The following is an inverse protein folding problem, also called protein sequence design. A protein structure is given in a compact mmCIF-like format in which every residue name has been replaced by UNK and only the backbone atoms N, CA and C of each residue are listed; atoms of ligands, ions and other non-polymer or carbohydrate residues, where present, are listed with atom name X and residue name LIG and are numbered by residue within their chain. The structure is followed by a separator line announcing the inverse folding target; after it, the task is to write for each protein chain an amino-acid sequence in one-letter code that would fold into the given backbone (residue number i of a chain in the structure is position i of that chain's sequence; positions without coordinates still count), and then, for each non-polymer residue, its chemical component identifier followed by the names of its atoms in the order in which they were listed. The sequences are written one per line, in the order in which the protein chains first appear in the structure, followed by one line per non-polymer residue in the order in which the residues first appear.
data_IF_228330859410
#
_entry.id   IF_228330859410
#
_cell.length_a   1.000
_cell.length_b   1.000
_cell.length_c   1.000
_cell.angle_alpha   90.00
_cell.angle_beta   90.00
_cell.angle_gamma   90.00
#
_symmetry.space_group_name_H-M   'P 1'
#
loop_
_entity.id
_entity.type
_entity.pdbx_description
1 polymer ?
#
# COMPACT_ATOMS: atom_id res chain seq x y z
N UNK A 1 8.43 -21.66 14.83
CA UNK A 1 7.58 -20.47 14.48
C UNK A 1 6.53 -20.81 13.52
N UNK A 2 5.48 -21.29 13.40
CA UNK A 2 4.76 -21.99 12.15
C UNK A 2 3.91 -20.20 11.77
N UNK A 3 3.90 -20.54 10.91
CA UNK A 3 3.25 -19.68 9.76
C UNK A 3 1.59 -20.19 9.15
N UNK A 4 0.59 -19.58 9.49
CA UNK A 4 -0.24 -20.37 8.63
C UNK A 4 -1.15 -19.10 8.06
N UNK A 5 -1.58 -19.63 6.29
CA UNK A 5 -2.05 -18.94 5.53
C UNK A 5 -3.26 -19.10 5.50
N UNK A 6 -4.39 -17.88 5.17
CA UNK A 6 -5.78 -17.63 4.82
C UNK A 6 -5.99 -17.16 4.19
N UNK A 7 -6.68 -17.54 3.51
CA UNK A 7 -7.60 -16.34 2.34
C UNK A 7 -8.52 -15.74 3.23
N UNK A 8 -8.67 -14.12 2.84
CA UNK A 8 -9.42 -13.59 4.01
C UNK A 8 -10.01 -12.14 2.72
N UNK A 9 -11.30 -11.89 3.13
CA UNK A 9 -11.74 -10.80 2.49
C UNK A 9 -11.05 -9.47 3.74
N UNK A 10 -10.27 -8.56 3.78
CA UNK A 10 -10.19 -7.21 4.80
C UNK A 10 -11.34 -7.01 5.47
N UNK A 11 -11.97 -7.23 4.81
CA UNK A 11 -13.71 -6.22 5.53
C UNK A 11 -14.26 -7.55 5.97
N UNK A 12 -13.92 -8.41 6.24
CA UNK A 12 -14.69 -9.73 6.85
C UNK A 12 -13.68 -11.06 7.11
N UNK A 13 -12.98 -10.68 8.20
CA UNK A 13 -12.24 -11.66 8.38
C UNK A 13 -11.90 -13.03 9.25
N UNK A 14 -12.03 -14.09 9.11
CA UNK A 14 -12.06 -15.39 9.15
C UNK A 14 -11.22 -15.86 10.50
N UNK A 15 -11.69 -15.06 11.60
CA UNK A 15 -10.75 -15.11 13.29
C UNK A 15 -11.89 -14.48 13.61
N UNK A 16 -11.15 -14.80 15.22
CA UNK A 16 -12.32 -15.21 16.34
C UNK A 16 -11.83 -13.40 17.05
N UNK A 17 -12.88 -12.65 17.83
CA UNK A 17 -12.49 -11.44 18.54
C UNK A 17 -11.32 -11.53 19.28
N UNK A 18 -10.79 -10.50 19.57
CA UNK A 18 -9.77 -11.24 20.63
C UNK A 18 -8.42 -12.09 19.95
N UNK A 19 -8.31 -12.72 18.94
CA UNK A 19 -7.67 -14.31 18.52
C UNK A 19 -5.89 -13.53 18.16
N UNK A 20 -5.57 -12.39 18.58
CA UNK A 20 -4.18 -11.86 18.21
C UNK A 20 -3.96 -10.81 18.85
N UNK A 21 -2.46 -10.76 19.74
CA UNK A 21 -1.70 -10.24 19.97
C UNK A 21 -1.55 -8.60 19.17
N UNK A 22 -1.19 -8.97 18.05
CA UNK A 22 -0.75 -8.07 16.93
C UNK A 22 -1.51 -8.10 15.95
N UNK A 23 -1.93 -6.96 15.01
CA UNK A 23 -2.47 -6.84 14.06
C UNK A 23 -1.85 -6.05 13.00
N UNK A 24 -1.72 -6.38 12.06
CA UNK A 24 -0.39 -5.61 11.18
C UNK A 24 -0.55 -5.68 9.66
N UNK A 25 -0.88 -4.07 9.33
CA UNK A 25 -0.85 -4.45 7.50
C UNK A 25 0.70 -3.51 7.67
N UNK A 26 1.34 -4.44 6.17
CA UNK A 26 2.32 -3.93 5.91
C UNK A 26 2.11 -3.07 4.44
N UNK A 27 1.99 -2.12 3.90
CA UNK A 27 2.10 -1.57 2.44
C UNK A 27 1.37 -2.72 1.47
N UNK A 28 0.16 -2.98 2.30
CA UNK A 28 -0.53 -3.97 1.66
C UNK A 28 -2.07 -3.12 0.58
N UNK A 29 -1.62 -3.67 -0.39
CA UNK A 29 -2.45 -3.74 -1.33
C UNK A 29 -4.13 -3.70 -1.30
N UNK A 30 -4.27 -4.83 -0.01
CA UNK A 30 -5.90 -5.24 0.19
C UNK A 30 -6.34 -4.04 0.89
N UNK A 31 -5.60 -3.28 2.05
CA UNK A 31 -5.97 -2.32 2.73
C UNK A 31 -6.78 -0.83 1.96
N UNK A 32 -5.46 -0.69 1.01
CA UNK A 32 -5.71 0.36 -0.11
C UNK A 32 -6.79 0.42 -0.43
N UNK A 33 -7.15 -0.69 -1.37
CA UNK A 33 -7.94 -1.39 -2.18
C UNK A 33 -9.60 -1.75 -1.85
N UNK A 34 -9.93 -1.74 -0.53
CA UNK A 34 -10.68 -2.01 0.19
C UNK A 34 -11.48 -0.95 0.12
N UNK A 35 -13.33 -1.17 -0.32
CA UNK A 35 -14.13 -0.31 -0.70
C UNK A 35 -14.26 0.50 0.75
N UNK A 36 -14.53 -0.53 1.88
CA UNK A 36 -15.26 -0.21 3.34
C UNK A 36 -13.90 -0.17 3.59
N UNK A 37 -13.18 0.80 3.86
CA UNK A 37 -11.81 1.48 4.74
C UNK A 37 -11.95 0.94 6.17
N UNK A 38 -13.06 1.51 6.48
CA UNK A 38 -13.83 1.82 8.14
C UNK A 38 -13.90 0.37 8.51
N UNK A 39 -14.57 -0.45 8.05
CA UNK A 39 -14.88 -1.66 7.75
C UNK A 39 -13.84 -2.80 8.02
N UNK A 40 -12.34 -2.41 7.14
CA UNK A 40 -11.34 -3.15 7.76
C UNK A 40 -10.51 -2.40 9.05
N UNK A 41 -10.92 -1.46 9.22
CA UNK A 41 -10.00 -0.77 10.63
C UNK A 41 -11.19 -2.02 11.79
N UNK A 42 -12.62 -1.69 11.62
CA UNK A 42 -12.68 -2.15 12.36
C UNK A 42 -12.46 -4.27 12.96
N UNK A 43 -12.41 -4.50 11.17
CA UNK A 43 -11.94 -5.85 11.53
C UNK A 43 -10.75 -5.92 11.93
N UNK A 44 -9.84 -5.25 11.83
CA UNK A 44 -8.61 -5.99 12.54
C UNK A 44 -8.56 -4.92 14.19
N UNK A 45 -9.21 -4.27 14.06
CA UNK A 45 -9.72 -3.98 15.87
C UNK A 45 -10.12 -5.37 16.57
N UNK A 46 -11.53 -6.33 15.47
CA UNK A 46 -12.14 -6.76 16.33
C UNK A 46 -11.28 -8.04 16.82
N UNK A 47 -10.68 -8.54 15.62
CA UNK A 47 -9.32 -9.66 15.85
C UNK A 47 -8.47 -9.51 16.72
N UNK A 48 -8.34 -8.49 16.97
CA UNK A 48 -7.34 -7.39 17.86
C UNK A 48 -7.79 -8.17 19.75
N UNK A 49 -6.40 -8.59 20.27
CA UNK A 49 -6.83 -8.75 21.76
C UNK A 49 -7.51 -7.21 22.20
N UNK A 50 -8.17 -6.96 23.17
CA UNK A 50 -7.62 -5.80 24.02
C UNK A 50 -6.63 -5.07 24.64
N UNK A 51 -5.94 -4.32 24.70
CA UNK A 51 -4.54 -3.90 24.48
C UNK A 51 -3.39 -4.06 23.73
N UNK A 52 -4.01 -5.13 23.01
CA UNK A 52 -3.07 -5.44 21.68
C UNK A 52 -2.29 -3.97 20.91
N UNK A 53 -1.86 -4.42 20.17
CA UNK A 53 -1.55 -3.43 18.77
C UNK A 53 -1.94 -3.32 17.85
N UNK A 54 -2.92 -2.65 16.80
CA UNK A 54 -3.24 -1.92 15.50
C UNK A 54 -1.74 -1.55 15.02
N UNK A 55 -1.72 -1.82 13.74
CA UNK A 55 0.29 -1.52 12.58
C UNK A 55 -0.63 -1.30 11.59
N UNK A 56 -0.09 -0.53 10.67
CA UNK A 56 -0.66 -0.01 9.28
C UNK A 56 1.01 0.74 8.85
N UNK A 57 1.35 0.08 8.05
CA UNK A 57 2.36 0.56 7.06
C UNK A 57 1.94 0.73 5.82
N UNK A 58 1.81 2.09 4.97
CA UNK A 58 1.35 2.42 3.83
C UNK A 58 2.51 3.45 2.96
N UNK A 59 2.17 3.09 1.78
CA UNK A 59 3.08 4.25 0.83
C UNK A 59 2.65 5.55 1.02
N UNK A 60 3.47 6.34 0.82
CA UNK A 60 2.76 8.18 0.72
C UNK A 60 2.78 8.00 -0.92
N UNK A 61 1.36 9.09 -0.92
CA UNK A 61 1.15 9.61 -2.41
C UNK A 61 2.53 10.49 -3.19
N UNK A 62 3.34 11.61 -2.06
CA UNK A 62 4.34 12.55 -2.63
C UNK A 62 5.27 11.60 -2.39
N UNK A 63 5.92 10.11 -2.44
CA UNK A 63 6.45 9.34 -2.38
C UNK A 63 6.82 8.40 -4.26
N UNK A 64 7.67 7.98 -4.25
CA UNK A 64 8.16 7.27 -6.04
C UNK A 64 7.17 6.65 -6.47
N UNK A 65 6.14 5.63 -5.38
CA UNK A 65 5.00 5.09 -5.53
C UNK A 65 3.94 5.74 -6.23
N UNK A 66 3.45 7.13 -5.38
CA UNK A 66 2.72 7.68 -5.50
C UNK A 66 2.80 8.53 -6.79
N UNK A 67 4.18 8.54 -7.61
CA UNK A 67 4.34 9.17 -8.60
C UNK A 67 4.45 7.83 -9.85
N UNK A 68 4.86 6.85 -9.54
CA UNK A 68 4.09 5.82 -10.37
C UNK A 68 2.70 5.36 -10.70
N UNK A 69 2.46 5.89 -9.81
CA UNK A 69 0.58 5.87 -9.50
C UNK A 69 0.00 7.05 -10.32
N UNK A 70 0.87 8.42 -10.25
CA UNK A 70 0.14 9.07 -11.81
C UNK A 70 0.51 9.12 -12.61
N UNK A 71 1.53 8.20 -13.42
CA UNK A 71 2.16 7.76 -14.78
C UNK A 71 1.20 6.79 -15.05
N UNK A 72 0.95 5.92 -14.22
CA UNK A 72 -0.05 4.72 -14.68
C UNK A 72 -1.60 5.22 -14.57
N UNK A 73 -1.96 6.11 -13.97
CA UNK A 73 -3.62 6.75 -13.81
C UNK A 73 -4.06 7.14 -15.12
N UNK A 74 -3.03 7.87 -15.91
CA UNK A 74 -3.29 8.36 -17.41
C UNK A 74 -3.77 6.80 -18.53
N UNK A 75 -3.44 5.64 -18.12
CA UNK A 75 -3.56 4.55 -18.73
C UNK A 75 -5.03 3.79 -18.38
N UNK A 76 -5.16 4.00 -17.14
CA UNK A 76 -6.63 3.31 -16.51
C UNK A 76 -7.82 4.19 -16.58
N UNK A 77 -8.81 3.53 -16.08
CA UNK A 77 -10.12 4.18 -16.33
C UNK A 77 -9.96 4.41 -15.16
N UNK A 78 -10.69 5.75 -14.86
CA UNK A 78 -10.98 6.78 -13.85
C UNK A 78 -11.99 5.91 -12.80
N UNK A 79 -11.29 5.71 -11.45
CA UNK A 79 -12.12 5.60 -10.41
C UNK A 79 -14.05 5.59 -10.47
N UNK A 80 -14.34 4.70 -9.86
CA UNK A 80 -16.09 4.55 -9.85
C UNK A 80 -16.45 6.21 -9.37
N UNK A 81 -17.08 6.35 -9.23
CA UNK A 81 -17.63 8.04 -8.16
C UNK A 81 -18.12 7.25 -7.02
N UNK A 82 -17.45 8.31 -5.82
CA UNK A 82 -17.19 7.94 -4.19
C UNK A 82 -16.14 6.38 -3.74
N UNK A 83 -15.75 5.91 -4.93
CA UNK A 83 -14.30 5.42 -4.34
C UNK A 83 -13.63 5.57 -3.48
N UNK A 84 -13.35 4.69 -2.41
CA UNK A 84 -11.88 5.66 -1.41
C UNK A 84 -10.43 5.25 -1.92
N UNK A 85 -10.24 6.79 -1.78
CA UNK A 85 -9.16 6.69 -1.62
C UNK A 85 -7.51 5.74 -1.71
N UNK A 86 -6.63 5.49 -2.66
CA UNK A 86 -6.15 4.68 -2.31
C UNK A 86 -5.10 4.81 -1.21
N UNK A 87 -4.44 6.06 -0.84
CA UNK A 87 -3.78 6.94 0.21
C UNK A 87 -4.86 7.22 1.66
N UNK A 88 -5.48 6.61 1.39
CA UNK A 88 -6.23 6.99 3.00
C UNK A 88 -5.10 6.55 4.27
N UNK A 89 -5.08 5.89 4.29
CA UNK A 89 -3.78 4.76 5.00
C UNK A 89 -2.71 5.52 5.31
N UNK A 90 -2.15 6.31 4.12
CA UNK A 90 -0.91 7.54 4.10
C UNK A 90 -0.86 8.94 4.42
N UNK A 91 -2.43 9.01 4.60
CA UNK A 91 -2.44 10.54 5.12
C UNK A 91 -2.89 10.45 6.81
N UNK A 92 -2.40 10.97 6.96
CA UNK A 92 -2.27 11.50 8.65
C UNK A 92 -3.99 11.54 9.30
N UNK A 93 -4.48 12.55 8.56
CA UNK A 93 -5.93 13.16 8.99
C UNK A 93 -6.54 12.12 9.43
N UNK A 94 -6.32 11.07 7.33
CA UNK A 94 -7.38 10.25 7.56
C UNK A 94 -7.07 8.45 8.38
N UNK A 95 -6.10 8.59 7.91
CA UNK A 95 -5.65 7.08 8.78
C UNK A 95 -5.73 7.37 10.62
N UNK A 96 -5.88 8.51 10.89
CA UNK A 96 -6.02 8.67 12.63
C UNK A 96 -7.51 8.71 12.36
N UNK A 97 -8.50 9.37 11.75
CA UNK A 97 -10.11 8.73 11.76
C UNK A 97 -10.66 7.40 11.47
N UNK A 98 -9.61 6.70 11.14
CA UNK A 98 -9.80 4.99 10.77
C UNK A 98 -9.87 4.43 11.91
N UNK A 99 -8.65 4.96 12.32
CA UNK A 99 -7.96 3.96 13.87
C UNK A 99 -8.39 4.23 15.11
N UNK A 100 -8.53 5.94 15.10
CA UNK A 100 -9.01 6.73 16.69
C UNK A 100 -10.10 6.01 16.91
N UNK A 101 -11.41 5.64 16.12
CA UNK A 101 -12.56 4.96 17.02
C UNK A 101 -12.48 3.62 17.79
N UNK A 102 -11.08 2.67 17.09
CA UNK A 102 -10.65 1.55 17.91
C UNK A 102 -9.56 1.14 18.51
N UNK A 103 -9.36 2.95 18.35
CA UNK A 103 -7.33 2.61 18.92
C UNK A 103 -7.00 3.66 19.61
N UNK A 104 -6.18 3.50 21.08
CA UNK A 104 -6.42 3.97 22.06
C UNK A 104 -4.49 5.08 21.37
N UNK A 105 -4.10 6.30 21.66
CA UNK A 105 -3.08 6.98 20.73
C UNK A 105 -2.71 6.34 19.70
N UNK A 106 -3.32 6.80 19.24
CA UNK A 106 -2.54 6.79 17.00
C UNK A 106 -1.47 7.36 17.23
N UNK A 107 -0.55 6.76 16.84
CA UNK A 107 1.19 7.16 16.81
C UNK A 107 1.16 7.46 15.22
N UNK A 108 2.01 8.40 14.92
CA UNK A 108 2.09 8.37 13.30
C UNK A 108 3.87 8.49 13.08
N UNK A 109 4.53 8.42 11.94
CA UNK A 109 5.70 7.97 11.43
C UNK A 109 6.41 7.98 10.21
N UNK A 110 6.40 9.21 9.98
CA UNK A 110 7.27 8.77 8.56
C UNK A 110 8.61 7.88 8.76
N UNK A 111 8.70 7.21 7.81
CA UNK A 111 9.85 6.52 7.40
C UNK A 111 10.30 6.04 6.11
N UNK A 112 11.72 6.06 5.85
CA UNK A 112 11.96 5.50 4.42
C UNK A 112 11.90 3.45 4.23
N UNK A 113 11.90 2.66 3.35
CA UNK A 113 12.39 1.70 3.12
C UNK A 113 13.55 1.67 2.01
N UNK A 114 14.67 1.27 1.67
CA UNK A 114 15.36 1.60 0.90
C UNK A 114 15.54 0.18 -0.27
N UNK A 115 15.39 0.66 -1.08
CA UNK A 115 15.20 -0.79 -2.13
C UNK A 115 16.75 -0.88 -3.62
N UNK A 116 16.66 -1.47 -3.86
CA UNK A 116 17.99 -1.94 -4.44
C UNK A 116 17.70 -2.99 -5.57
N UNK A 117 18.14 -2.44 -6.99
CA UNK A 117 17.79 -3.84 -7.63
C UNK A 117 18.88 -3.65 -8.74
N UNK A 118 19.08 -4.75 -9.74
CA UNK A 118 20.33 -4.78 -10.60
C UNK A 118 20.21 -3.63 -12.06
N UNK A 119 18.72 -3.17 -12.03
CA UNK A 119 18.69 -1.65 -13.11
C UNK A 119 17.57 -1.11 -12.77
N UNK A 120 16.91 -0.29 -13.42
CA UNK A 120 15.96 0.41 -13.47
C UNK A 120 15.19 -0.33 -14.56
N UNK A 121 15.65 -0.74 -15.69
CA UNK A 121 14.65 -1.67 -16.13
C UNK A 121 14.60 -3.27 -16.01
N UNK A 122 15.59 -3.65 -15.22
CA UNK A 122 15.16 -4.98 -14.71
C UNK A 122 13.79 -5.02 -13.35
N UNK A 123 13.83 -3.99 -12.94
CA UNK A 123 12.69 -3.09 -11.99
C UNK A 123 11.47 -3.29 -12.75
N UNK A 124 11.71 -2.51 -13.08
CA UNK A 124 10.31 -2.27 -14.56
C UNK A 124 9.83 -3.73 -14.62
N UNK A 125 10.69 -4.55 -15.28
CA UNK A 125 10.16 -5.86 -15.74
C UNK A 125 9.87 -6.91 -14.64
N UNK A 126 10.60 -6.68 -13.28
CA UNK A 126 9.37 -7.21 -12.20
C UNK A 126 8.29 -6.60 -11.72
N UNK A 127 7.98 -4.99 -11.90
CA UNK A 127 6.56 -4.35 -11.85
C UNK A 127 5.91 -5.21 -12.76
N UNK A 128 6.06 -5.37 -13.77
CA UNK A 128 5.62 -6.35 -14.87
C UNK A 128 5.02 -7.82 -14.82
N UNK A 129 5.33 -8.32 -14.00
CA UNK A 129 4.99 -9.55 -13.52
C UNK A 129 4.38 -9.71 -12.12
N UNK A 130 4.08 -8.60 -11.24
CA UNK A 130 3.94 -8.33 -9.57
C UNK A 130 3.04 -7.54 -9.22
N UNK A 131 3.35 -6.41 -10.22
CA UNK A 131 2.60 -5.49 -9.83
C UNK A 131 1.10 -4.90 -10.22
N UNK A 132 0.08 -5.20 -9.76
CA UNK A 132 -1.22 -5.44 -10.64
C UNK A 132 -1.61 -4.54 -11.43
N UNK A 133 -1.68 -3.32 -10.50
CA UNK A 133 -1.59 -1.95 -11.53
C UNK A 133 -1.02 -1.53 -12.60
N UNK A 134 0.68 -1.78 -12.56
CA UNK A 134 1.23 -1.48 -13.44
C UNK A 134 1.15 -2.82 -14.89
N UNK A 135 0.74 -3.91 -14.38
CA UNK A 135 0.19 -5.18 -15.16
C UNK A 135 -0.97 -4.63 -16.07
N UNK A 136 -1.79 -4.52 -15.59
CA UNK A 136 -3.16 -3.58 -15.69
C UNK A 136 -2.99 -2.27 -16.79
N UNK A 137 -2.21 -1.48 -16.62
CA UNK A 137 -1.84 -0.09 -17.26
C UNK A 137 -1.44 -1.13 -18.80
N UNK A 138 0.07 -1.57 -18.27
CA UNK A 138 0.23 -1.63 -19.13
C UNK A 138 -0.43 -2.59 -20.76
N UNK A 139 -0.98 -3.69 -20.09
CA UNK A 139 -2.47 -4.48 -20.76
C UNK A 139 -3.24 -3.29 -21.70
N UNK A 140 -3.92 -2.29 -21.00
CA UNK A 140 -4.79 -1.63 -21.01
C UNK A 140 -3.87 -0.21 -22.88
N UNK A 141 -2.67 0.06 -22.46
CA UNK A 141 -1.61 0.68 -23.10
C UNK A 141 -1.20 -0.39 -24.31
N UNK A 142 -1.33 -1.31 -24.21
CA UNK A 142 -0.80 -2.23 -25.82
C UNK A 142 -2.17 -2.45 -25.86
N UNK A 143 -3.36 -1.77 -25.54
CA UNK A 143 -4.59 -2.26 -27.03
C UNK A 143 -4.90 -0.71 -27.71
N UNK A 144 -4.17 -0.04 -26.99
CA UNK A 144 -4.00 1.43 -27.22
C UNK A 144 -3.12 1.79 -28.33
N UNK A 145 -1.75 0.64 -28.47
CA UNK A 145 -0.80 1.03 -28.86
C UNK A 145 0.63 2.01 -28.45
N UNK A 146 0.43 2.42 -26.88
CA UNK A 146 0.69 3.06 -26.04
C UNK A 146 1.63 2.25 -24.90
N UNK A 147 1.97 0.89 -25.22
CA UNK A 147 2.46 0.10 -24.39
C UNK A 147 4.24 0.69 -24.02
N UNK A 148 4.64 1.03 -25.08
CA UNK A 148 6.47 1.45 -25.21
C UNK A 148 6.22 2.86 -24.68
N UNK A 149 5.27 3.96 -24.93
CA UNK A 149 5.13 5.14 -24.44
C UNK A 149 5.32 5.28 -22.90
N UNK A 150 4.01 4.00 -22.17
CA UNK A 150 4.37 3.96 -20.85
C UNK A 150 5.36 3.29 -19.74
N UNK A 151 6.10 3.00 -20.74
CA UNK A 151 7.45 1.86 -20.13
C UNK A 151 8.79 2.76 -20.21
N UNK A 152 8.46 3.92 -21.61
CA UNK A 152 9.81 4.36 -21.01
C UNK A 152 9.39 5.67 -20.14
N UNK A 153 7.86 6.57 -19.53
CA UNK A 153 7.69 7.14 -19.21
C UNK A 153 7.63 6.57 -17.45
N UNK A 154 8.28 5.24 -17.19
CA UNK A 154 8.04 4.75 -15.69
C UNK A 154 9.95 4.28 -16.06
N UNK A 155 10.61 4.27 -17.02
CA UNK A 155 12.50 4.36 -17.14
C UNK A 155 12.42 5.73 -16.93
N UNK A 156 12.42 6.69 -17.02
CA UNK A 156 12.87 7.73 -16.82
C UNK A 156 12.22 7.87 -15.56
N UNK A 157 10.97 8.00 -14.90
CA UNK A 157 10.98 8.11 -13.80
C UNK A 157 12.44 7.56 -12.80
N UNK A 158 12.26 5.87 -12.55
CA UNK A 158 12.77 5.30 -12.24
C UNK A 158 14.43 5.92 -12.19
N UNK A 159 14.83 5.91 -13.29
CA UNK A 159 16.40 6.80 -13.59
C UNK A 159 16.08 8.14 -13.47
N UNK A 160 15.25 8.70 -13.14
CA UNK A 160 15.80 10.21 -12.06
C UNK A 160 15.77 9.97 -10.22
N UNK A 161 15.28 9.07 -10.46
CA UNK A 161 15.35 8.72 -8.94
C UNK A 161 16.00 8.22 -8.22
N UNK A 162 17.34 7.79 -8.74
CA UNK A 162 18.00 6.75 -8.37
C UNK A 162 19.60 7.17 -8.23
N UNK A 163 19.86 6.93 -7.41
CA UNK A 163 21.46 7.31 -6.47
C UNK A 163 22.48 6.96 -6.75
N UNK A 164 22.95 5.38 -7.18
CA UNK A 164 23.48 4.87 -7.99
C UNK A 164 24.32 4.72 -9.10
N UNK A 165 25.95 5.00 -9.21
CA UNK A 165 26.55 5.72 -10.34
C UNK A 165 27.36 4.08 -11.15
N UNK A 166 26.79 3.03 -10.49
CA UNK A 166 27.56 1.80 -10.90
C UNK A 166 26.25 0.86 -12.36
N UNK A 167 25.54 1.76 -12.40
CA UNK A 167 24.32 1.11 -13.60
C UNK A 167 22.87 0.54 -12.50
N UNK A 168 23.48 0.42 -11.67
CA UNK A 168 22.29 -0.50 -10.20
C UNK A 168 21.24 0.26 -10.20
N UNK A 169 19.47 0.18 -10.06
CA UNK A 169 18.97 1.21 -9.29
C UNK A 169 18.95 0.53 -7.67
N UNK A 170 19.47 1.93 -7.40
CA UNK A 170 19.09 1.85 -5.68
C UNK A 170 17.87 3.16 -5.62
N UNK A 171 17.21 3.15 -4.68
CA UNK A 171 16.27 4.90 -4.17
C UNK A 171 15.62 4.56 -2.73
N UNK A 172 15.09 5.26 -2.10
CA UNK A 172 14.34 5.24 -1.25
C UNK A 172 12.77 5.50 -1.06
N UNK A 173 11.94 4.97 -0.59
CA UNK A 173 10.56 4.71 -0.23
C UNK A 173 9.89 5.30 0.72
N UNK A 174 9.18 6.34 0.78
CA UNK A 174 8.33 6.84 2.21
C UNK A 174 7.01 6.21 2.10
N UNK A 175 7.23 5.83 3.76
CA UNK A 175 5.59 5.35 3.79
C UNK A 175 5.62 5.67 5.58
N UNK A 176 4.39 6.06 5.69
CA UNK A 176 3.43 6.19 7.09
C UNK A 176 3.90 5.25 7.83
N UNK A 177 3.85 5.02 8.95
CA UNK A 177 3.51 4.12 10.14
C UNK A 177 2.57 4.42 10.59
N UNK A 178 1.42 3.69 11.12
CA UNK A 178 0.63 4.38 12.02
C UNK A 178 0.25 3.26 12.96
N UNK A 179 0.24 3.37 14.20
CA UNK A 179 0.32 2.14 15.59
C UNK A 179 -0.73 2.42 16.74
N UNK A 180 -1.63 1.77 16.91
CA UNK A 180 -2.72 2.07 18.26
C UNK A 180 -2.66 0.84 18.88
N UNK A 181 -3.03 1.43 20.02
CA UNK A 181 -3.43 0.29 21.37
C UNK A 181 -4.28 -0.32 21.18
N UNK A 182 -5.04 -1.19 20.41
CA UNK A 182 -6.84 -2.00 20.62
C UNK A 182 -7.36 -1.32 21.88
N UNK A 183 -8.63 -0.68 21.92
CA UNK A 183 -9.37 -0.63 22.64
C UNK A 183 -9.83 -1.97 23.23
N UNK A 184 -9.94 -1.92 24.55
CA UNK A 184 -11.03 -2.75 25.53
C UNK A 184 -13.21 -2.35 24.84
N UNK A 185 -13.26 -3.29 24.65
CA UNK A 185 -14.85 -3.22 24.17
C UNK A 185 -15.18 -2.36 22.88
N UNK A 186 -15.55 -3.56 21.85
CA UNK A 186 -16.62 -2.67 21.34
C UNK A 186 -17.34 -4.48 20.68
#
# INVERSE_FOLDING_TARGET
MTVTWAAANPEDLPFGAGEFDRVVSAVGGPLAMAPGQQRVAAEMARVCRPGGVLAVASWTAEGLVGQVARVIAGYLPPPPPGAASPWAWAAEDSVTALLGPFGDAVRLARRMASFSYRSPDSYIGYLEEVHGPTIMALRLASEQGRRAELRAGLLELYSGAYTATDGTLAFDQEYLLATAAARTGH
#
